data_IF_367201678654
#
_entry.id   IF_367201678654
#
_cell.length_a   1.000
_cell.length_b   1.000
_cell.length_c   1.000
_cell.angle_alpha   90.00
_cell.angle_beta   90.00
_cell.angle_gamma   90.00
#
_symmetry.space_group_name_H-M   'P 1'
#
loop_
_entity.id
_entity.type
_entity.pdbx_description
1 polymer ?
#
# COMPACT_ATOMS: atom_id res chain seq x y z
N UNK A 1 25.22 6.21 -28.56
CA UNK A 1 26.23 5.81 -27.38
C UNK A 1 24.86 6.48 -25.86
N UNK A 2 24.15 5.35 -25.55
CA UNK A 2 23.52 5.21 -24.31
C UNK A 2 24.09 5.79 -22.92
N UNK A 3 23.68 7.73 -22.62
CA UNK A 3 24.36 7.50 -20.84
C UNK A 3 23.26 6.90 -19.84
N UNK A 4 24.02 6.46 -19.01
CA UNK A 4 22.99 6.03 -17.69
C UNK A 4 23.38 7.34 -16.68
N UNK A 5 22.46 7.72 -15.83
CA UNK A 5 22.65 8.46 -14.95
C UNK A 5 22.93 7.34 -13.78
N UNK A 6 24.30 6.91 -13.02
CA UNK A 6 23.82 6.26 -11.93
C UNK A 6 24.22 7.28 -10.59
N UNK A 7 23.65 7.12 -9.54
CA UNK A 7 23.63 7.88 -8.49
C UNK A 7 23.80 7.16 -7.40
N UNK A 8 25.13 7.78 -6.74
CA UNK A 8 25.06 6.97 -5.26
C UNK A 8 25.31 7.67 -4.31
N UNK A 9 24.08 7.22 -3.48
CA UNK A 9 23.42 7.98 -2.09
C UNK A 9 24.69 8.03 -0.93
N UNK A 10 25.28 8.56 -0.01
CA UNK A 10 25.98 8.79 0.99
C UNK A 10 25.46 9.16 2.03
N UNK A 11 25.37 8.12 2.82
CA UNK A 11 24.77 8.36 4.45
C UNK A 11 25.42 9.22 5.20
N UNK A 12 25.27 10.49 5.72
CA UNK A 12 25.89 11.02 6.82
C UNK A 12 25.29 11.44 7.67
N UNK A 13 26.02 11.38 9.28
CA UNK A 13 25.15 11.50 10.24
C UNK A 13 25.78 12.69 10.62
N UNK A 14 24.81 13.90 11.55
CA UNK A 14 25.28 15.33 12.07
C UNK A 14 24.69 15.07 13.94
N UNK A 15 25.46 15.12 14.12
CA UNK A 15 24.62 15.33 15.65
C UNK A 15 24.74 16.73 16.37
N UNK A 16 23.97 17.26 16.73
CA UNK A 16 22.98 18.54 17.24
C UNK A 16 22.62 18.75 18.58
N UNK A 17 23.54 19.68 19.14
CA UNK A 17 23.03 19.66 20.67
C UNK A 17 21.92 20.45 20.89
N UNK A 18 20.72 20.33 21.36
CA UNK A 18 19.71 20.91 22.08
C UNK A 18 19.84 21.33 22.87
N UNK A 19 19.89 22.72 22.98
CA UNK A 19 20.23 23.44 23.88
C UNK A 19 18.72 23.60 24.71
N UNK A 20 18.02 23.22 24.60
CA UNK A 20 16.88 23.37 25.83
C UNK A 20 16.72 22.10 26.53
N UNK A 21 17.01 20.46 25.67
CA UNK A 21 16.39 19.49 26.69
C UNK A 21 18.46 19.29 27.00
N UNK A 22 19.12 19.64 26.76
CA UNK A 22 20.56 19.26 27.06
C UNK A 22 21.20 17.96 26.15
N UNK A 23 20.27 17.51 25.02
CA UNK A 23 19.93 15.95 24.68
C UNK A 23 20.92 16.27 23.49
N UNK A 24 21.72 15.16 23.16
CA UNK A 24 22.59 15.33 21.37
C UNK A 24 21.11 14.75 20.46
N UNK A 25 20.88 15.04 19.69
CA UNK A 25 20.48 14.82 18.27
C UNK A 25 20.99 14.60 17.08
N UNK A 26 21.17 13.12 17.14
CA UNK A 26 22.21 12.61 15.84
C UNK A 26 20.56 12.74 14.77
N UNK A 27 21.87 13.00 13.72
CA UNK A 27 20.04 13.13 12.33
C UNK A 27 20.61 12.44 11.46
N UNK A 28 20.47 11.33 10.71
CA UNK A 28 20.84 10.63 9.41
C UNK A 28 20.35 11.34 8.26
N UNK A 29 21.24 11.63 7.18
CA UNK A 29 20.66 12.30 6.24
C UNK A 29 21.59 11.56 4.70
N UNK A 30 20.52 11.72 3.82
CA UNK A 30 21.38 10.95 2.85
C UNK A 30 21.55 12.26 1.19
N UNK A 31 22.91 12.19 0.90
CA UNK A 31 23.20 13.29 -0.23
C UNK A 31 23.18 12.62 -1.42
N UNK A 32 22.50 12.79 -2.36
CA UNK A 32 22.77 12.50 -3.50
C UNK A 32 23.76 13.17 -4.85
N UNK A 33 25.18 12.68 -4.78
CA UNK A 33 26.14 12.43 -5.49
C UNK A 33 25.77 12.41 -7.00
N UNK A 34 25.55 13.09 -8.07
CA UNK A 34 25.75 12.95 -9.61
C UNK A 34 27.07 12.76 -10.32
N UNK A 35 27.47 11.66 -10.61
CA UNK A 35 28.82 10.99 -11.05
C UNK A 35 28.10 10.64 -12.76
N UNK A 36 28.60 11.79 -13.57
CA UNK A 36 28.85 11.61 -14.93
C UNK A 36 29.89 10.36 -15.42
N UNK A 37 29.74 9.12 -15.09
CA UNK A 37 30.45 8.47 -15.64
C UNK A 37 30.82 8.00 -17.39
N UNK A 38 31.78 7.95 -17.55
CA UNK A 38 31.89 7.15 -19.42
C UNK A 38 32.46 6.15 -19.18
N UNK A 39 31.71 4.92 -19.40
CA UNK A 39 32.26 3.96 -19.15
C UNK A 39 33.10 3.09 -20.48
N UNK A 40 34.37 2.98 -20.07
CA UNK A 40 35.41 2.10 -21.42
C UNK A 40 35.64 0.86 -20.87
N UNK A 41 35.24 -0.02 -21.49
CA UNK A 41 35.16 -1.62 -21.16
C UNK A 41 36.44 -2.33 -20.97
N UNK A 42 36.16 -2.29 -19.73
CA UNK A 42 37.61 -3.16 -18.95
C UNK A 42 37.45 -4.48 -18.11
N UNK A 43 37.52 -5.73 -18.79
CA UNK A 43 37.59 -6.81 -18.49
C UNK A 43 38.65 -7.24 -17.75
N UNK A 44 37.86 -7.26 -16.55
CA UNK A 44 38.86 -7.88 -15.27
C UNK A 44 38.23 -8.74 -14.55
N UNK A 45 39.05 -10.17 -14.68
CA UNK A 45 38.86 -11.47 -13.81
C UNK A 45 39.25 -11.48 -12.60
N UNK A 46 37.98 -11.45 -11.53
CA UNK A 46 38.51 -11.55 -10.14
C UNK A 46 37.35 -12.57 -9.51
N UNK A 47 37.72 -13.78 -9.35
CA UNK A 47 37.39 -14.68 -8.64
C UNK A 47 37.30 -14.22 -7.46
N UNK A 48 35.96 -13.90 -6.47
CA UNK A 48 35.60 -13.63 -5.08
C UNK A 48 34.05 -13.89 -4.72
N UNK A 49 34.51 -15.25 -4.25
CA UNK A 49 33.77 -16.26 -2.87
C UNK A 49 32.12 -16.07 -2.97
N UNK A 50 31.60 -16.80 -3.14
CA UNK A 50 29.91 -17.46 -3.51
C UNK A 50 29.24 -16.98 -2.17
N UNK A 51 29.79 -16.20 -0.61
CA UNK A 51 29.38 -16.28 0.58
C UNK A 51 28.95 -14.47 0.27
N UNK A 52 29.64 -13.38 -0.19
CA UNK A 52 28.63 -12.08 0.11
C UNK A 52 27.86 -11.89 -0.70
N UNK A 53 27.36 -12.75 -2.34
CA UNK A 53 25.62 -12.52 -2.15
C UNK A 53 24.87 -13.53 -1.35
N UNK A 54 24.75 -13.86 -1.03
CA UNK A 54 24.05 -14.67 0.21
C UNK A 54 23.33 -14.04 1.40
N UNK A 55 24.25 -12.87 1.81
CA UNK A 55 23.59 -12.07 3.00
C UNK A 55 22.38 -10.90 2.15
N UNK A 56 23.11 -10.31 1.18
CA UNK A 56 22.39 -9.45 0.37
C UNK A 56 21.10 -9.92 -0.27
N UNK A 57 21.15 -11.38 -0.31
CA UNK A 57 19.41 -12.28 -0.56
C UNK A 57 18.72 -12.12 0.28
N UNK A 58 19.23 -12.10 1.83
CA UNK A 58 18.51 -12.73 2.56
C UNK A 58 18.21 -11.51 3.64
N UNK A 59 18.36 -10.13 3.26
CA UNK A 59 18.12 -9.39 3.59
C UNK A 59 16.99 -8.42 2.74
N UNK A 60 16.46 -8.30 1.63
CA UNK A 60 15.99 -8.61 0.57
C UNK A 60 14.19 -9.21 1.14
N UNK A 61 14.76 -10.63 1.50
CA UNK A 61 13.74 -10.95 1.69
C UNK A 61 13.06 -10.87 2.99
N UNK A 62 13.12 -10.02 4.12
CA UNK A 62 12.94 -9.59 5.38
C UNK A 62 12.37 -8.51 5.46
N UNK A 63 12.58 -7.45 3.85
CA UNK A 63 11.33 -6.63 4.19
C UNK A 63 9.88 -6.85 3.46
N UNK A 64 9.59 -8.16 3.38
CA UNK A 64 8.27 -8.40 2.92
C UNK A 64 6.97 -9.36 4.05
N UNK A 65 7.67 -8.63 5.25
CA UNK A 65 6.69 -8.80 6.28
C UNK A 65 5.41 -7.47 6.35
N UNK A 66 4.71 -7.60 5.69
CA UNK A 66 2.93 -7.51 5.45
C UNK A 66 2.53 -8.16 4.27
N UNK A 67 2.73 -9.38 3.81
CA UNK A 67 2.35 -9.78 2.31
C UNK A 67 0.57 -10.29 2.48
N UNK A 68 -0.13 -9.44 1.88
CA UNK A 68 -1.01 -9.36 1.75
C UNK A 68 -1.34 -10.67 0.88
N UNK A 69 -2.43 -11.86 1.18
CA UNK A 69 -2.16 -13.00 0.00
C UNK A 69 -2.58 -12.63 -1.13
N UNK A 70 -1.99 -11.96 -1.82
CA UNK A 70 -2.42 -10.96 -3.18
C UNK A 70 -1.46 -11.35 -4.09
N UNK A 71 -1.44 -12.37 -4.97
CA UNK A 71 -0.33 -12.11 -6.70
C UNK A 71 -0.07 -11.10 -7.02
N UNK A 72 -0.57 -10.23 -7.00
CA UNK A 72 0.09 -8.72 -7.93
C UNK A 72 -0.41 -7.37 -6.38
N UNK A 73 1.07 -6.83 -6.26
CA UNK A 73 0.74 -5.51 -5.76
C UNK A 73 -0.34 -4.49 -6.36
N UNK A 74 -0.35 -3.56 -5.42
CA UNK A 74 -0.64 -2.08 -5.78
C UNK A 74 0.49 -1.66 -6.88
N UNK A 75 1.65 -1.57 -6.56
CA UNK A 75 2.52 -1.10 -6.68
C UNK A 75 3.17 -2.14 -8.75
N UNK A 76 2.91 -3.30 -8.65
CA UNK A 76 3.04 -4.16 -9.71
C UNK A 76 1.78 -3.67 -10.58
N UNK A 77 0.74 -3.05 -10.33
CA UNK A 77 -0.59 -2.22 -10.88
C UNK A 77 0.00 -0.94 -11.34
N UNK A 78 0.73 -0.38 -10.34
CA UNK A 78 1.19 1.04 -11.18
C UNK A 78 2.26 0.85 -12.30
N UNK A 79 2.97 -0.08 -12.56
CA UNK A 79 4.23 -0.22 -13.31
C UNK A 79 3.47 -0.90 -14.55
N UNK A 80 2.65 -1.46 -14.53
CA UNK A 80 2.29 -2.02 -15.29
C UNK A 80 0.92 -0.92 -16.51
N UNK A 81 0.96 0.06 -15.75
CA UNK A 81 0.41 1.25 -16.30
C UNK A 81 1.50 2.14 -16.80
N UNK A 82 2.73 2.36 -16.23
CA UNK A 82 3.84 2.99 -17.02
C UNK A 82 4.47 2.29 -17.97
N UNK A 83 4.30 1.05 -17.65
CA UNK A 83 4.89 0.21 -19.44
C UNK A 83 4.06 0.66 -20.48
N UNK A 84 2.47 0.45 -20.44
CA UNK A 84 1.80 0.56 -21.13
C UNK A 84 1.72 2.20 -21.99
N UNK A 85 1.23 3.47 -20.91
CA UNK A 85 1.88 4.70 -21.16
C UNK A 85 2.92 4.34 -21.88
N UNK A 86 4.02 3.85 -21.95
CA UNK A 86 5.16 4.11 -22.82
C UNK A 86 4.59 3.20 -24.39
N UNK A 87 3.63 3.09 -24.54
CA UNK A 87 3.03 2.15 -26.02
C UNK A 87 3.39 0.68 -26.08
N UNK A 88 3.73 -0.55 -25.27
CA UNK A 88 4.23 -1.49 -25.05
C UNK A 88 3.00 -2.03 -25.10
N UNK A 89 3.19 -3.21 -26.15
CA UNK A 89 2.05 -4.00 -26.38
C UNK A 89 1.82 -5.13 -24.85
N UNK A 90 0.33 -5.77 -24.79
CA UNK A 90 0.14 -5.93 -23.75
C UNK A 90 0.85 -7.52 -23.61
N UNK A 91 1.26 -8.45 -24.40
CA UNK A 91 2.15 -9.47 -24.87
C UNK A 91 3.68 -9.38 -24.28
N UNK A 92 4.28 -8.16 -24.50
CA UNK A 92 5.29 -7.56 -24.17
C UNK A 92 5.62 -7.36 -22.51
N UNK A 93 4.47 -6.16 -21.35
CA UNK A 93 3.93 -6.50 -20.57
C UNK A 93 3.51 -8.11 -19.89
N UNK A 94 3.21 -8.39 -20.23
CA UNK A 94 2.82 -10.17 -19.74
C UNK A 94 3.85 -10.73 -19.82
N UNK A 95 5.21 -10.74 -20.36
CA UNK A 95 6.25 -11.47 -20.43
C UNK A 95 7.53 -10.52 -19.29
N UNK A 96 7.50 -9.02 -19.03
CA UNK A 96 8.04 -8.81 -18.61
C UNK A 96 8.18 -9.00 -17.13
N UNK A 97 6.59 -8.79 -16.61
CA UNK A 97 6.08 -9.06 -14.96
C UNK A 97 5.80 -10.33 -15.29
N UNK A 98 6.05 -11.49 -15.96
CA UNK A 98 5.19 -12.90 -15.64
C UNK A 98 4.00 -13.18 -15.51
N UNK A 99 3.03 -12.40 -16.01
CA UNK A 99 1.77 -12.39 -15.67
C UNK A 99 0.73 -13.15 -16.72
N UNK A 100 -0.28 -13.41 -16.41
CA UNK A 100 -1.24 -13.84 -17.65
C UNK A 100 -1.78 -12.62 -18.34
N UNK A 101 -1.47 -12.77 -19.43
CA UNK A 101 -2.42 -11.71 -20.42
C UNK A 101 -3.96 -10.87 -20.13
N UNK A 102 -4.53 -12.24 -19.23
CA UNK A 102 -5.82 -12.12 -19.25
C UNK A 102 -5.96 -10.82 -17.98
N UNK A 103 -4.88 -11.20 -16.58
CA UNK A 103 -4.64 -10.17 -15.64
C UNK A 103 -4.26 -8.38 -15.99
N UNK A 104 -3.14 -8.66 -17.04
CA UNK A 104 -2.68 -7.11 -17.14
C UNK A 104 -4.19 -6.69 -18.33
N UNK A 105 -4.67 -7.47 -19.25
CA UNK A 105 -5.89 -6.83 -19.66
C UNK A 105 -6.24 -6.20 -19.03
N UNK A 106 -7.39 -7.32 -17.57
CA UNK A 106 -8.26 -6.83 -16.62
C UNK A 106 -7.62 -5.30 -15.99
N UNK A 107 -6.38 -5.41 -15.61
CA UNK A 107 -5.79 -4.30 -14.48
C UNK A 107 -6.00 -3.48 -15.44
N UNK A 108 -5.90 -3.35 -16.65
CA UNK A 108 -6.18 -1.96 -17.84
C UNK A 108 -7.12 -1.46 -17.85
N UNK A 109 -8.41 -2.47 -17.93
CA UNK A 109 -9.64 -2.57 -18.30
C UNK A 109 -9.74 -1.71 -17.33
N UNK A 110 -9.93 -2.02 -16.16
CA UNK A 110 -9.98 -1.69 -14.50
C UNK A 110 -9.86 -0.36 -14.79
N UNK A 111 -8.59 0.71 -15.17
CA UNK A 111 -7.91 1.55 -15.00
C UNK A 111 -8.47 2.67 -15.68
N UNK A 112 -9.36 2.25 -17.17
CA UNK A 112 -9.78 2.90 -18.44
C UNK A 112 -11.15 2.92 -17.94
N UNK A 113 -11.88 2.45 -17.25
CA UNK A 113 -13.09 2.30 -16.74
C UNK A 113 -13.59 3.29 -15.12
N UNK A 114 -12.80 3.11 -14.47
CA UNK A 114 -12.78 3.31 -13.19
C UNK A 114 -11.55 4.82 -12.52
N UNK A 115 -11.01 4.65 -13.49
CA UNK A 115 -9.29 5.65 -13.35
C UNK A 115 -8.61 4.76 -11.47
N UNK A 116 -8.82 3.48 -11.44
CA UNK A 116 -8.46 3.63 -10.46
C UNK A 116 -6.92 1.84 -10.71
N UNK A 117 -5.81 2.57 -9.76
CA UNK A 117 -4.94 1.45 -9.80
C UNK A 117 -4.96 0.27 -9.00
N UNK A 118 -5.72 0.97 -7.59
CA UNK A 118 -5.50 -0.12 -6.06
C UNK A 118 -6.67 -1.23 -6.50
N UNK A 119 -6.50 -2.14 -5.90
CA UNK A 119 -7.42 -3.23 -5.46
C UNK A 119 -8.84 -2.61 -4.03
N UNK A 120 -10.12 -3.20 -5.28
CA UNK A 120 -11.34 -3.02 -4.41
C UNK A 120 -11.08 -4.24 -3.14
N UNK A 121 -11.04 -3.89 -2.01
CA UNK A 121 -11.33 -4.38 -0.99
C UNK A 121 -12.18 -6.03 -0.98
N UNK A 122 -12.05 -6.95 -1.07
CA UNK A 122 -12.90 -8.48 -1.25
C UNK A 122 -13.99 -8.38 0.20
N UNK A 123 -14.93 -9.04 -0.27
CA UNK A 123 -16.15 -9.13 0.36
C UNK A 123 -16.45 -7.90 1.35
N UNK A 124 -16.91 -8.31 3.04
CA UNK A 124 -17.51 -7.63 3.48
C UNK A 124 -19.19 -7.13 3.81
N UNK A 125 -19.78 -7.16 4.89
CA UNK A 125 -21.26 -6.90 4.95
C UNK A 125 -21.81 -5.89 4.10
N UNK A 126 -22.70 -5.95 3.12
CA UNK A 126 -23.30 -5.10 2.37
C UNK A 126 -24.33 -4.83 2.56
N UNK A 127 -25.19 -5.90 3.73
CA UNK A 127 -26.34 -5.28 4.20
C UNK A 127 -26.87 -5.37 5.53
N UNK A 128 -27.19 -4.67 6.38
CA UNK A 128 -27.15 -4.57 8.09
C UNK A 128 -28.34 -4.20 8.16
N UNK A 129 -28.91 -5.08 9.58
CA UNK A 129 -30.68 -4.98 9.82
C UNK A 129 -30.45 -3.66 10.36
N UNK A 130 -29.33 -3.05 10.83
CA UNK A 130 -29.78 -1.52 11.62
C UNK A 130 -29.19 -0.56 10.20
N UNK A 131 -30.52 0.16 10.04
CA UNK A 131 -30.07 1.14 8.90
C UNK A 131 -29.84 2.71 9.07
N UNK A 132 -29.37 3.95 7.99
CA UNK A 132 -29.19 5.04 9.09
C UNK A 132 -30.04 5.24 9.70
N UNK A 133 -31.70 5.51 9.10
CA UNK A 133 -32.89 5.74 9.24
C UNK A 133 -32.79 4.71 10.74
N UNK A 134 -32.49 3.63 11.30
CA UNK A 134 -32.81 3.33 12.49
C UNK A 134 -31.33 4.01 13.42
N UNK A 135 -30.44 4.24 13.06
CA UNK A 135 -29.90 4.76 14.03
C UNK A 135 -30.18 6.33 14.27
N UNK A 136 -30.29 7.46 13.05
CA UNK A 136 -31.03 8.60 13.73
C UNK A 136 -32.35 8.31 14.94
N UNK A 137 -33.07 7.48 14.62
CA UNK A 137 -34.23 7.10 15.76
C UNK A 137 -33.59 6.74 16.98
N UNK A 138 -32.13 6.10 17.06
CA UNK A 138 -31.88 5.79 18.11
C UNK A 138 -31.27 6.97 18.73
N UNK A 139 -30.82 7.60 17.72
CA UNK A 139 -29.75 8.60 18.32
C UNK A 139 -30.79 9.71 19.35
N UNK A 140 -31.78 10.43 18.16
CA UNK A 140 -33.19 10.80 18.71
C UNK A 140 -33.36 10.46 20.07
N UNK A 141 -33.73 9.11 20.38
CA UNK A 141 -34.31 8.85 21.66
C UNK A 141 -33.51 8.76 22.79
N UNK A 142 -32.02 8.57 22.30
CA UNK A 142 -30.85 8.50 23.53
C UNK A 142 -30.80 10.06 24.27
N UNK A 143 -30.91 10.97 23.08
CA UNK A 143 -30.53 12.30 23.15
C UNK A 143 -32.00 12.85 23.77
N UNK A 144 -33.39 12.33 23.80
CA UNK A 144 -34.14 12.81 24.60
C UNK A 144 -34.25 12.35 25.65
N UNK A 145 -33.97 10.90 25.97
CA UNK A 145 -34.11 10.27 27.00
C UNK A 145 -32.89 9.50 27.47
N UNK A 146 -31.82 10.10 27.88
CA UNK A 146 -30.90 9.58 27.64
C UNK A 146 -30.50 8.22 28.99
N UNK A 147 -31.30 8.22 29.76
CA UNK A 147 -32.18 7.04 31.18
C UNK A 147 -32.97 5.95 30.35
N UNK A 148 -32.73 5.72 28.90
CA UNK A 148 -33.40 4.58 28.39
C UNK A 148 -32.95 3.91 28.56
N UNK A 149 -33.36 2.25 28.96
CA UNK A 149 -32.50 1.31 29.06
C UNK A 149 -32.51 0.57 27.53
N UNK A 150 -31.51 -0.05 27.16
CA UNK A 150 -31.43 -1.09 25.90
C UNK A 150 -32.61 -1.61 25.57
N UNK A 151 -33.24 -2.50 26.74
CA UNK A 151 -34.58 -3.00 26.31
C UNK A 151 -35.66 -2.22 25.44
N UNK A 152 -35.45 -1.22 26.64
CA UNK A 152 -36.93 -0.10 25.77
C UNK A 152 -36.36 0.39 24.73
N UNK A 153 -35.07 0.68 24.28
CA UNK A 153 -34.61 1.16 22.77
C UNK A 153 -35.59 -0.06 21.85
N UNK A 154 -34.90 -1.33 22.22
CA UNK A 154 -35.06 -2.00 21.32
C UNK A 154 -36.62 -2.40 21.09
N UNK A 155 -37.27 -2.42 21.93
CA UNK A 155 -38.87 -2.24 22.17
C UNK A 155 -39.40 -1.25 21.19
N UNK A 156 -39.00 0.08 21.32
CA UNK A 156 -39.28 1.32 20.60
C UNK A 156 -38.90 1.07 19.16
N UNK A 157 -37.64 0.89 18.94
CA UNK A 157 -37.38 0.39 17.59
C UNK A 157 -38.08 -0.88 17.09
N UNK A 158 -38.19 -1.69 17.28
CA UNK A 158 -39.38 -2.67 16.89
C UNK A 158 -40.82 -2.40 16.63
N UNK A 159 -41.32 -1.47 17.58
CA UNK A 159 -42.50 -0.82 17.53
C UNK A 159 -42.66 0.42 16.31
N UNK A 160 -41.70 0.89 15.85
CA UNK A 160 -41.66 1.63 14.90
C UNK A 160 -41.26 1.44 13.58
N UNK A 161 -39.74 0.52 13.70
CA UNK A 161 -39.44 -0.02 12.18
C UNK A 161 -39.77 -1.79 11.95
N UNK A 162 -40.42 -2.48 13.10
CA UNK A 162 -40.97 -3.59 12.95
C UNK A 162 -39.80 -4.82 12.78
N UNK A 163 -38.55 -4.21 13.68
CA UNK A 163 -37.29 -5.06 13.26
C UNK A 163 -36.80 -5.17 14.79
N UNK A 164 -36.51 -6.15 15.44
CA UNK A 164 -36.23 -6.66 16.22
C UNK A 164 -34.34 -6.78 16.56
N UNK A 165 -34.23 -5.86 17.24
CA UNK A 165 -32.31 -5.72 16.94
C UNK A 165 -31.40 -6.28 18.63
N UNK A 166 -30.77 -6.83 18.56
CA UNK A 166 -30.20 -7.80 19.51
C UNK A 166 -29.87 -6.20 20.47
N UNK A 167 -29.96 -6.41 21.70
CA UNK A 167 -29.27 -5.27 23.05
C UNK A 167 -28.36 -5.31 22.75
N UNK A 168 -27.25 -6.16 21.85
CA UNK A 168 -25.46 -5.60 22.24
C UNK A 168 -25.38 -5.58 20.62
N UNK A 169 -25.93 -5.17 19.74
CA UNK A 169 -26.16 -4.60 18.28
C UNK A 169 -25.68 -3.04 18.32
#
# INVERSE_FOLDING_TARGET
MKKYLITNVTLKSLNIHDPITEEYINIEYTEKNEIISECSTLNIDYGLDEQFENDKIIECNLLSETMVNSKYTDNDRKRILDQYEQGKRLTEISNIFNMPMSTVKNILNVFQKEGRIEKKARGGKTHYKITPAIVDYIQCLVDNQCWISLKNVQLKVKQRHGILLSITT
#
